data_IF_890188786889
#
_entry.id   IF_890188786889
#
_cell.length_a   1.000
_cell.length_b   1.000
_cell.length_c   1.000
_cell.angle_alpha   90.00
_cell.angle_beta   90.00
_cell.angle_gamma   90.00
#
_symmetry.space_group_name_H-M   'P 1'
#
loop_
_entity.id
_entity.type
_entity.pdbx_description
1 polymer ?
#
# COMPACT_ATOMS: atom_id res chain seq x y z
N UNK A 1 7.57 -26.92 -19.50
CA UNK A 1 7.68 -27.21 -18.08
C UNK A 1 8.39 -26.75 -17.42
N UNK A 2 8.29 -25.45 -16.51
CA UNK A 2 7.40 -25.03 -15.46
C UNK A 2 7.78 -23.46 -15.82
N UNK A 3 7.05 -22.68 -15.37
CA UNK A 3 5.90 -22.41 -14.36
C UNK A 3 4.94 -21.55 -14.46
N UNK A 4 3.72 -21.77 -14.76
CA UNK A 4 2.54 -21.00 -14.98
C UNK A 4 1.94 -21.64 -13.70
N UNK A 5 2.09 -20.89 -12.41
CA UNK A 5 1.86 -20.77 -11.31
C UNK A 5 1.14 -19.74 -11.32
N UNK A 6 -0.22 -19.39 -11.61
CA UNK A 6 -0.62 -17.59 -11.66
C UNK A 6 -0.61 -17.45 -10.25
N UNK A 7 0.06 -17.11 -9.55
CA UNK A 7 -0.19 -16.29 -8.12
C UNK A 7 -1.74 -16.11 -7.85
N UNK A 8 -2.56 -15.98 -8.28
CA UNK A 8 -4.26 -16.09 -8.68
C UNK A 8 -4.30 -17.23 -7.74
N UNK A 9 -4.32 -17.96 -8.35
CA UNK A 9 -5.02 -19.81 -8.15
C UNK A 9 -4.43 -20.27 -6.91
N UNK A 10 -3.17 -19.92 -6.19
CA UNK A 10 -2.51 -20.70 -5.20
C UNK A 10 -2.91 -19.57 -3.73
N UNK A 11 -3.74 -18.21 -4.28
CA UNK A 11 -4.73 -17.70 -2.92
C UNK A 11 -6.11 -17.78 -3.24
N UNK A 12 -6.68 -18.94 -4.22
CA UNK A 12 -7.63 -19.08 -3.88
C UNK A 12 -8.26 -20.10 -2.99
N UNK A 13 -7.50 -21.14 -2.85
CA UNK A 13 -6.97 -21.92 -2.07
C UNK A 13 -7.19 -21.63 -0.50
N UNK A 14 -6.44 -20.60 -0.05
CA UNK A 14 -6.00 -20.40 1.02
C UNK A 14 -6.99 -18.95 1.70
N UNK A 15 -7.74 -19.40 3.17
CA UNK A 15 -8.59 -19.06 3.53
C UNK A 15 -8.48 -17.42 3.76
N UNK A 16 -9.48 -16.55 3.71
CA UNK A 16 -9.19 -15.33 3.92
C UNK A 16 -8.84 -14.80 5.33
N UNK A 17 -8.51 -15.94 6.56
CA UNK A 17 -7.67 -15.64 7.65
C UNK A 17 -6.24 -15.40 7.30
N UNK A 18 -5.63 -16.96 6.71
CA UNK A 18 -4.58 -17.26 6.37
C UNK A 18 -4.03 -16.34 5.30
N UNK A 19 -5.19 -15.35 4.67
CA UNK A 19 -4.22 -14.16 3.78
C UNK A 19 -4.23 -12.77 4.49
N UNK A 20 -4.75 -13.11 5.82
CA UNK A 20 -4.95 -11.43 6.89
C UNK A 20 -3.62 -12.14 7.38
N UNK A 21 -3.60 -13.02 7.56
CA UNK A 21 -2.39 -13.15 9.16
C UNK A 21 -1.23 -13.39 8.24
N UNK A 22 -0.50 -13.69 6.80
CA UNK A 22 0.61 -13.31 5.99
C UNK A 22 0.31 -11.90 5.78
N UNK A 23 -0.34 -11.21 4.88
CA UNK A 23 -0.38 -9.72 5.12
C UNK A 23 0.15 -9.06 6.36
N UNK A 24 -0.77 -9.52 7.08
CA UNK A 24 -0.49 -9.37 9.22
C UNK A 24 1.16 -8.58 8.99
N UNK A 25 1.70 -10.47 9.28
CA UNK A 25 3.17 -10.49 9.11
C UNK A 25 4.26 -9.90 8.35
N UNK A 26 3.59 -9.79 7.55
CA UNK A 26 4.53 -9.34 6.08
C UNK A 26 4.75 -7.58 5.90
N UNK A 27 3.59 -6.94 6.45
CA UNK A 27 3.09 -5.81 6.69
C UNK A 27 3.06 -4.75 8.26
N UNK A 28 3.47 -5.90 9.05
CA UNK A 28 3.93 -5.59 10.49
C UNK A 28 4.83 -4.37 10.58
N UNK A 29 6.53 -5.29 9.95
CA UNK A 29 7.33 -4.56 10.49
C UNK A 29 7.58 -3.06 9.11
N UNK A 30 6.81 -3.18 8.25
CA UNK A 30 6.98 -1.86 7.27
C UNK A 30 5.79 -1.06 7.80
N UNK A 31 4.91 -1.03 8.46
CA UNK A 31 4.36 0.13 9.38
C UNK A 31 5.13 0.77 10.75
N UNK A 32 5.47 -0.64 11.03
CA UNK A 32 6.44 0.13 12.46
C UNK A 32 7.47 0.86 12.18
N UNK A 33 7.80 0.86 11.04
CA UNK A 33 8.97 2.07 10.61
C UNK A 33 8.39 3.03 9.88
N UNK A 34 7.55 3.00 9.84
CA UNK A 34 6.61 4.75 9.63
C UNK A 34 6.72 5.55 10.71
N UNK A 35 7.51 6.51 10.84
CA UNK A 35 7.16 7.36 11.52
C UNK A 35 6.26 8.49 12.01
N UNK A 36 5.36 8.25 11.41
CA UNK A 36 4.21 8.72 11.67
C UNK A 36 3.50 7.44 12.74
N UNK A 37 3.52 6.69 13.28
CA UNK A 37 3.06 5.66 13.85
C UNK A 37 4.26 5.48 15.18
N UNK A 38 5.36 6.26 15.45
CA UNK A 38 6.35 6.08 16.13
C UNK A 38 5.74 6.89 17.34
N UNK A 39 5.63 5.54 18.64
CA UNK A 39 5.42 5.92 19.75
C UNK A 39 3.88 5.36 19.72
N UNK A 40 2.96 4.86 18.84
CA UNK A 40 1.53 4.14 19.04
C UNK A 40 1.83 3.23 19.43
N UNK A 41 0.73 3.01 20.46
CA UNK A 41 0.70 1.18 20.59
C UNK A 41 0.44 0.03 19.69
N UNK A 42 1.44 -1.17 20.53
CA UNK A 42 1.06 -2.36 19.53
C UNK A 42 -0.44 -2.66 18.75
N UNK A 43 -0.96 -2.35 19.89
CA UNK A 43 -2.50 -2.68 19.42
C UNK A 43 -3.20 -1.49 18.44
N UNK A 44 -3.00 -0.82 18.74
CA UNK A 44 -3.35 0.26 17.46
C UNK A 44 -2.44 -0.37 15.66
N UNK A 45 -0.64 -0.22 16.09
CA UNK A 45 -0.56 -0.70 14.91
C UNK A 45 -1.10 -1.81 14.32
N UNK A 46 -1.57 -2.81 15.32
CA UNK A 46 -2.01 -4.51 14.96
C UNK A 46 -3.61 -4.08 14.26
N UNK A 47 -4.42 -2.45 15.01
CA UNK A 47 -5.36 -2.19 13.82
C UNK A 47 -5.47 -1.89 12.50
N UNK A 48 -4.02 -1.13 12.42
CA UNK A 48 -3.84 -0.56 11.01
C UNK A 48 -3.81 -1.60 9.66
N UNK A 49 -2.82 -2.38 10.27
CA UNK A 49 -1.88 -3.60 9.96
C UNK A 49 -3.40 -4.09 9.13
N UNK A 50 -4.22 -4.60 10.26
CA UNK A 50 -5.35 -5.54 10.20
C UNK A 50 -6.63 -4.75 8.95
N UNK A 51 -6.05 -3.75 8.93
CA UNK A 51 -7.11 -2.67 7.91
C UNK A 51 -6.41 -2.45 6.60
N UNK A 52 -5.47 -3.01 6.28
CA UNK A 52 -4.51 -2.87 5.35
C UNK A 52 -4.95 -3.65 3.64
N UNK A 53 -4.93 -2.81 2.54
CA UNK A 53 -5.30 -3.61 1.28
C UNK A 53 -4.24 -3.60 0.61
N UNK A 54 -3.92 -4.40 -0.18
CA UNK A 54 -2.85 -4.52 -1.00
C UNK A 54 -3.48 -3.85 -2.47
N UNK A 55 -3.12 -2.74 -2.88
CA UNK A 55 -3.37 -1.99 -4.23
C UNK A 55 -2.15 -1.98 -4.81
N UNK A 56 -2.55 -2.52 -6.09
CA UNK A 56 -1.43 -2.61 -7.24
C UNK A 56 -1.53 -1.19 -8.55
N UNK A 57 -0.19 -0.77 -8.88
CA UNK A 57 -0.88 0.24 -9.78
C UNK A 57 0.47 0.24 -11.46
N UNK A 58 0.19 0.74 -12.08
CA UNK A 58 1.43 0.52 -13.48
C UNK A 58 1.83 1.56 -13.61
N UNK A 59 3.05 1.36 -14.05
CA UNK A 59 3.25 2.99 -15.04
C UNK A 59 2.63 3.65 -15.63
N UNK A 60 2.60 4.97 -14.48
CA UNK A 60 1.87 6.68 -15.21
C UNK A 60 0.30 6.16 -14.86
N UNK A 61 0.15 5.45 -13.94
CA UNK A 61 -1.22 5.47 -13.09
C UNK A 61 -1.38 6.58 -12.07
N UNK A 62 -2.06 7.54 -11.95
CA UNK A 62 -2.42 8.30 -11.28
C UNK A 62 -2.89 7.94 -9.74
N UNK A 63 -2.06 8.02 -8.46
CA UNK A 63 -3.03 7.19 -7.80
C UNK A 63 -3.57 8.67 -6.58
N UNK A 64 -3.25 9.27 -6.71
CA UNK A 64 -3.85 10.66 -6.37
C UNK A 64 -3.94 11.59 -6.61
N UNK A 65 -4.87 12.83 -6.40
CA UNK A 65 -4.97 13.71 -7.35
C UNK A 65 -5.18 15.44 -6.54
N UNK A 66 -4.24 16.40 -6.71
CA UNK A 66 -4.33 17.85 -6.02
C UNK A 66 -6.05 17.84 -5.69
N UNK A 67 -6.63 18.18 -5.32
CA UNK A 67 -8.11 19.04 -5.21
C UNK A 67 -9.00 17.61 -4.76
N UNK A 68 -8.69 16.42 -5.04
CA UNK A 68 -9.90 15.32 -4.53
C UNK A 68 -9.88 15.13 -2.81
N UNK A 69 -10.96 15.16 -2.47
CA UNK A 69 -11.24 14.77 -1.05
C UNK A 69 -11.04 13.35 -1.04
N UNK A 70 -9.79 12.86 -0.17
CA UNK A 70 -9.12 11.86 0.30
C UNK A 70 -9.61 11.18 1.62
N UNK A 71 -9.85 10.28 1.85
CA UNK A 71 -10.19 9.37 3.16
C UNK A 71 -9.46 8.20 3.32
N UNK A 72 -8.44 7.70 2.63
CA UNK A 72 -7.44 7.11 2.53
C UNK A 72 -5.91 7.55 2.80
N UNK A 73 -4.84 6.44 3.18
CA UNK A 73 -3.75 6.49 3.19
C UNK A 73 -3.41 5.38 2.91
N UNK A 74 -1.92 5.81 2.16
CA UNK A 74 -1.07 4.84 1.03
C UNK A 74 -0.17 4.92 1.96
N UNK A 75 0.90 3.52 1.81
CA UNK A 75 2.09 3.42 2.34
C UNK A 75 2.62 2.45 0.84
N UNK A 76 3.71 3.09 0.31
CA UNK A 76 4.76 2.92 -0.81
C UNK A 76 5.62 1.12 -0.31
N UNK A 77 5.06 0.27 -0.59
CA UNK A 77 5.29 -1.01 -0.02
C UNK A 77 7.41 -1.13 -1.36
N UNK A 78 6.77 -1.04 -2.17
CA UNK A 78 7.97 -1.49 -3.26
C UNK A 78 7.16 -0.62 -4.62
N UNK A 79 8.32 -0.30 -5.31
CA UNK A 79 8.76 1.23 -6.35
C UNK A 79 8.20 2.11 -6.12
N UNK A 80 8.50 3.35 -6.86
CA UNK A 80 8.45 4.67 -6.55
C UNK A 80 7.66 5.76 -6.96
N UNK A 81 7.24 6.88 -6.45
CA UNK A 81 6.33 7.49 -6.84
C UNK A 81 6.50 8.76 -7.04
N UNK A 82 6.03 10.11 -8.33
CA UNK A 82 6.16 11.19 -8.79
C UNK A 82 5.53 11.73 -8.27
N UNK A 83 5.67 12.54 -7.65
CA UNK A 83 4.70 14.37 -7.12
C UNK A 83 4.92 15.08 -8.85
N UNK A 84 3.64 15.03 -9.59
CA UNK A 84 3.56 16.39 -10.30
C UNK A 84 2.63 17.11 -9.37
N UNK A 85 3.49 18.42 -9.43
CA UNK A 85 3.00 19.54 -8.95
C UNK A 85 2.83 20.55 -9.87
N UNK A 86 1.29 21.20 -9.90
CA UNK A 86 1.42 22.30 -11.11
C UNK A 86 1.71 23.50 -10.26
N UNK A 87 2.84 24.14 -10.88
CA UNK A 87 3.38 25.44 -10.21
C UNK A 87 2.16 26.37 -9.87
N UNK A 88 2.45 27.75 -9.37
CA UNK A 88 1.86 28.34 -9.34
C UNK A 88 1.34 29.50 -10.47
N UNK A 89 2.44 28.99 -11.60
CA UNK A 89 2.21 29.38 -13.33
C UNK A 89 1.40 28.51 -14.11
N UNK A 90 0.85 27.15 -13.58
CA UNK A 90 0.47 26.53 -14.48
C UNK A 90 1.47 25.37 -15.85
N UNK A 91 3.09 25.33 -15.07
CA UNK A 91 4.14 24.49 -15.50
C UNK A 91 4.08 23.45 -14.58
N UNK A 92 4.13 22.36 -15.34
CA UNK A 92 4.01 21.18 -14.59
C UNK A 92 5.56 21.28 -14.18
N UNK A 93 5.65 20.67 -12.96
CA UNK A 93 7.21 20.89 -12.07
C UNK A 93 7.56 19.49 -11.82
N UNK A 94 7.98 18.50 -12.53
CA UNK A 94 8.48 17.32 -12.34
C UNK A 94 9.51 17.16 -11.22
#
# INVERSE_FOLDING_TARGET
YESSYTEASVLHDIPVSIRAKISQTLYMPYIEKVSLFKGCSSEFINQIVTRLHEEFFLPGEVIMEQGNVVDQLYFVCHGVLEEVGVGEDGSEET
#
